data_IF_871425911206
#
_entry.id   IF_871425911206
#
_cell.length_a   1.000
_cell.length_b   1.000
_cell.length_c   1.000
_cell.angle_alpha   90.00
_cell.angle_beta   90.00
_cell.angle_gamma   90.00
#
_symmetry.space_group_name_H-M   'P 1'
#
loop_
_entity.id
_entity.type
_entity.pdbx_description
1 polymer ?
#
# COMPACT_ATOMS: atom_id res chain seq x y z
N UNK A 1 11.61 6.27 41.11
CA UNK A 1 11.34 4.97 40.37
C UNK A 1 10.23 5.54 39.56
N UNK A 2 9.08 5.57 40.68
CA UNK A 2 7.68 5.54 39.71
C UNK A 2 7.48 6.89 39.09
N UNK A 3 8.15 7.74 38.82
CA UNK A 3 8.03 8.80 37.53
C UNK A 3 9.33 8.52 36.42
N UNK A 4 9.77 7.46 37.12
CA UNK A 4 10.36 7.52 35.17
C UNK A 4 9.77 6.35 34.81
N UNK A 5 8.67 5.06 35.50
CA UNK A 5 8.02 4.28 34.30
C UNK A 5 6.70 5.25 33.91
N UNK A 6 6.37 6.25 34.67
CA UNK A 6 5.41 6.96 33.62
C UNK A 6 6.05 7.65 32.19
N UNK A 7 7.31 8.07 32.43
CA UNK A 7 7.77 8.49 31.05
C UNK A 7 8.42 7.16 30.11
N UNK A 8 8.82 5.94 30.80
CA UNK A 8 8.42 4.80 29.86
C UNK A 8 7.60 4.83 29.02
N UNK A 9 6.46 4.62 29.96
CA UNK A 9 5.15 4.03 29.21
C UNK A 9 4.51 5.16 28.51
N UNK A 10 5.25 6.70 28.31
CA UNK A 10 4.68 7.02 27.44
C UNK A 10 5.18 7.48 26.33
N UNK A 11 6.80 7.03 26.10
CA UNK A 11 7.70 6.78 25.37
C UNK A 11 7.07 5.36 24.50
N UNK A 12 6.51 4.61 25.03
CA UNK A 12 5.81 3.05 24.41
C UNK A 12 4.79 3.56 23.63
N UNK A 13 3.58 4.82 23.53
CA UNK A 13 2.91 4.65 23.34
C UNK A 13 2.59 5.14 21.61
N UNK A 14 3.81 5.63 21.84
CA UNK A 14 4.32 6.34 20.51
C UNK A 14 4.84 5.37 19.17
N UNK A 15 4.94 4.11 19.83
CA UNK A 15 5.08 3.05 19.27
C UNK A 15 4.03 2.45 18.43
N UNK A 16 2.95 2.24 18.90
CA UNK A 16 1.73 1.57 18.58
C UNK A 16 0.62 2.23 17.30
N UNK A 17 1.65 3.19 16.53
CA UNK A 17 0.74 3.45 15.35
C UNK A 17 0.35 2.31 14.36
N UNK A 18 -0.66 2.10 13.96
CA UNK A 18 -1.04 1.40 13.24
C UNK A 18 -0.55 1.94 11.81
N UNK A 19 0.69 0.63 11.16
CA UNK A 19 1.41 0.97 9.66
C UNK A 19 0.80 0.50 8.87
N UNK A 20 0.21 1.36 7.77
CA UNK A 20 -0.25 1.16 7.10
C UNK A 20 0.13 0.89 5.70
N UNK A 21 0.05 0.71 4.23
CA UNK A 21 0.55 0.64 2.88
C UNK A 21 0.70 2.12 2.17
N UNK A 22 1.34 2.65 1.36
CA UNK A 22 1.11 3.33 0.70
C UNK A 22 -0.22 3.50 -0.66
N UNK A 23 -0.62 3.56 -0.77
CA UNK A 23 -1.12 3.40 -2.42
C UNK A 23 -1.21 4.08 -3.59
N UNK A 24 -0.76 4.40 -4.38
CA UNK A 24 -0.47 5.51 -5.19
C UNK A 24 -1.65 5.03 -6.76
N UNK A 25 -2.71 5.34 -7.28
CA UNK A 25 -3.30 5.60 -8.27
C UNK A 25 -3.49 6.83 -9.34
N UNK A 26 -2.08 7.22 -9.56
CA UNK A 26 -2.11 8.04 -9.86
C UNK A 26 -0.59 8.95 -10.89
N UNK A 27 0.42 8.28 -10.53
CA UNK A 27 1.46 7.97 -10.75
C UNK A 27 2.30 6.76 -11.73
N UNK A 28 1.39 6.14 -11.96
CA UNK A 28 1.51 4.97 -13.03
C UNK A 28 0.36 4.68 -14.04
N UNK A 29 0.63 4.66 -15.09
CA UNK A 29 -0.15 3.80 -15.90
C UNK A 29 -0.75 2.88 -15.97
N UNK A 30 -1.74 1.92 -16.81
CA UNK A 30 -1.92 0.95 -16.33
C UNK A 30 -0.99 -0.19 -17.25
N UNK A 31 -0.15 0.04 -18.28
CA UNK A 31 0.94 -0.31 -18.80
C UNK A 31 2.01 -0.66 -17.78
N UNK A 32 2.36 0.40 -16.80
CA UNK A 32 3.30 -0.04 -15.96
C UNK A 32 2.96 -0.96 -14.87
N UNK A 33 1.97 -0.58 -14.78
CA UNK A 33 1.68 -1.68 -13.00
C UNK A 33 1.50 -3.39 -13.87
N UNK A 34 1.35 -3.52 -15.13
CA UNK A 34 1.32 -4.39 -15.47
C UNK A 34 2.64 -4.91 -15.89
N UNK A 35 3.68 -4.26 -16.48
CA UNK A 35 5.08 -4.26 -16.33
C UNK A 35 5.67 -4.90 -15.34
N UNK A 36 5.37 -4.10 -13.69
CA UNK A 36 5.14 -4.25 -12.78
C UNK A 36 5.07 -5.58 -12.14
N UNK A 37 3.94 -6.18 -12.48
CA UNK A 37 3.06 -7.39 -12.16
C UNK A 37 3.95 -8.43 -12.79
N UNK A 38 4.76 -8.63 -13.99
CA UNK A 38 4.65 -9.11 -14.79
C UNK A 38 6.24 -9.24 -15.74
N UNK A 39 6.77 -8.10 -15.57
CA UNK A 39 7.72 -7.86 -16.23
C UNK A 39 9.23 -8.96 -16.03
N UNK A 40 9.51 -9.83 -15.27
CA UNK A 40 10.07 -11.01 -15.66
C UNK A 40 9.45 -12.31 -15.66
N UNK A 41 8.23 -12.54 -16.25
CA UNK A 41 7.52 -13.39 -16.51
C UNK A 41 7.80 -13.43 -18.12
N UNK A 42 8.34 -14.41 -18.51
CA UNK A 42 8.04 -15.26 -19.94
C UNK A 42 6.87 -14.96 -20.94
N UNK A 43 5.93 -14.37 -20.11
CA UNK A 43 4.59 -14.14 -20.80
C UNK A 43 4.77 -12.76 -21.87
N UNK A 44 4.19 -13.07 -23.07
CA UNK A 44 3.84 -11.61 -23.86
C UNK A 44 2.26 -11.35 -23.47
N UNK A 45 2.65 -9.83 -22.83
CA UNK A 45 1.21 -8.99 -22.58
C UNK A 45 1.17 -8.65 -24.20
N UNK A 46 -0.44 -8.10 -23.99
CA UNK A 46 -1.57 -7.64 -24.68
C UNK A 46 -2.84 -7.28 -24.50
N UNK A 47 -3.09 -6.27 -25.05
CA UNK A 47 -4.58 -5.72 -25.01
C UNK A 47 -5.08 -5.59 -23.46
N UNK A 48 -4.08 -4.64 -22.65
CA UNK A 48 -4.12 -4.09 -21.28
C UNK A 48 -5.63 -3.47 -21.36
N UNK A 49 -6.70 -3.66 -20.61
CA UNK A 49 -7.69 -3.02 -20.06
C UNK A 49 -8.22 -2.87 -18.60
N UNK A 50 -8.43 -1.80 -18.08
CA UNK A 50 -8.76 -1.47 -16.60
C UNK A 50 -10.07 -0.99 -16.57
N UNK A 51 -10.98 -1.20 -15.74
CA UNK A 51 -12.37 -1.04 -15.70
C UNK A 51 -12.16 0.55 -15.26
N UNK A 52 -11.46 0.59 -14.48
CA UNK A 52 -11.04 1.94 -14.09
C UNK A 52 -9.90 2.54 -13.41
N UNK A 53 -8.80 3.38 -14.10
CA UNK A 53 -7.96 3.84 -13.15
C UNK A 53 -7.39 4.07 -12.15
N UNK A 54 -8.70 4.23 -11.28
CA UNK A 54 -8.71 3.99 -9.65
C UNK A 54 -8.87 2.77 -9.18
N UNK A 55 -9.27 1.91 -9.93
CA UNK A 55 -9.00 0.25 -9.63
C UNK A 55 -7.95 -0.57 -9.76
N UNK A 56 -7.11 0.14 -10.03
CA UNK A 56 -5.74 -0.28 -10.37
C UNK A 56 -4.52 0.59 -9.80
N UNK A 57 -3.73 0.25 -8.73
CA UNK A 57 -2.79 1.04 -8.66
C UNK A 57 -1.44 0.19 -7.30
N UNK A 58 -0.37 1.38 -7.63
CA UNK A 58 0.45 0.51 -6.97
C UNK A 58 0.36 0.95 -5.47
N UNK A 59 1.67 0.00 -4.89
CA UNK A 59 1.90 0.20 -3.46
C UNK A 59 3.51 -0.25 -2.57
N UNK A 60 3.34 0.28 -1.55
CA UNK A 60 4.76 0.06 -1.16
C UNK A 60 4.35 0.26 0.36
N UNK A 61 5.46 -1.00 1.23
CA UNK A 61 5.49 -1.59 2.70
C UNK A 61 5.41 0.34 3.21
N UNK A 62 5.65 1.39 2.99
CA UNK A 62 5.73 2.51 3.59
C UNK A 62 6.88 2.49 5.25
N UNK A 63 7.85 1.45 5.59
CA UNK A 63 8.41 0.74 6.38
C UNK A 63 7.91 0.06 7.17
N UNK A 64 6.38 -0.09 6.98
CA UNK A 64 5.51 -1.12 7.63
C UNK A 64 6.09 -2.54 7.80
N UNK A 65 5.18 -3.28 8.74
CA UNK A 65 5.68 -4.41 8.84
C UNK A 65 4.63 -5.35 8.17
N UNK A 66 3.98 -5.00 6.80
CA UNK A 66 3.48 -5.33 5.96
C UNK A 66 4.48 -6.38 4.99
N UNK A 67 4.04 -7.87 5.15
CA UNK A 67 4.92 -9.04 4.60
C UNK A 67 5.37 -8.63 2.97
N UNK A 68 4.84 -7.84 2.08
CA UNK A 68 4.80 -7.58 0.97
C UNK A 68 5.60 -6.21 0.72
N UNK A 69 7.04 -6.00 0.29
CA UNK A 69 7.44 -4.67 0.33
C UNK A 69 6.74 -3.77 -0.60
N UNK A 70 6.37 -4.05 -1.96
CA UNK A 70 5.87 -3.18 -2.78
C UNK A 70 4.83 -3.94 -3.97
N UNK A 71 4.11 -3.73 -4.84
CA UNK A 71 3.23 -4.38 -5.84
C UNK A 71 2.14 -3.70 -6.64
N UNK A 72 1.00 -4.65 -6.55
CA UNK A 72 0.35 -3.83 -7.32
C UNK A 72 -0.90 -4.11 -6.77
N UNK A 73 -2.20 -3.50 -6.88
CA UNK A 73 -3.66 -4.07 -5.87
C UNK A 73 -4.17 -3.34 -7.07
N UNK A 74 -5.28 -5.10 -7.20
CA UNK A 74 -6.46 -4.68 -8.12
C UNK A 74 -7.52 -4.98 -7.23
N UNK A 75 -8.21 -4.31 -7.36
CA UNK A 75 -9.69 -4.31 -6.85
C UNK A 75 -11.17 -3.89 -7.83
N UNK A 76 -12.34 -4.38 -6.86
CA UNK A 76 -13.58 -3.59 -7.32
C UNK A 76 -14.14 -2.31 -6.69
N UNK A 77 -13.36 -1.47 -7.07
CA UNK A 77 -13.80 0.65 -6.13
C UNK A 77 -12.19 1.05 -6.16
N UNK A 78 -12.08 1.88 -5.67
CA UNK A 78 -11.01 3.05 -5.59
C UNK A 78 -9.73 2.13 -4.48
N UNK A 79 -8.83 2.31 -5.45
CA UNK A 79 -7.50 1.61 -4.53
C UNK A 79 -7.06 2.04 -3.67
N UNK A 80 -6.83 3.11 -3.44
CA UNK A 80 -6.77 3.78 -2.08
C UNK A 80 -7.03 3.43 -0.85
N UNK A 81 -8.39 3.01 -0.97
CA UNK A 81 -8.86 2.72 0.26
C UNK A 81 -8.08 1.40 0.52
N UNK A 82 -7.48 1.00 0.29
CA UNK A 82 -6.33 -0.53 0.23
C UNK A 82 -5.29 0.33 1.42
N UNK A 83 -5.00 1.18 1.95
CA UNK A 83 -4.28 1.55 2.62
C UNK A 83 -4.00 1.24 4.40
N UNK A 84 -5.19 0.85 4.59
CA UNK A 84 -5.63 0.37 6.24
C UNK A 84 -5.68 1.53 7.14
N UNK A 85 -5.43 2.68 7.01
CA UNK A 85 -6.44 4.01 7.66
C UNK A 85 -7.70 4.07 7.78
N UNK A 86 -8.20 4.01 8.16
CA UNK A 86 -10.20 4.09 8.46
C UNK A 86 -9.96 5.46 7.65
N UNK A 87 -11.00 6.01 6.47
CA UNK A 87 -10.96 7.30 6.30
C UNK A 87 -12.58 7.36 6.43
N UNK A 88 -13.29 6.49 6.92
CA UNK A 88 -14.87 7.18 6.93
C UNK A 88 -15.41 6.64 5.51
N UNK A 89 -14.90 6.20 4.70
CA UNK A 89 -15.26 5.82 2.86
C UNK A 89 -15.97 4.69 2.84
#
# INVERSE_FOLDING_TARGET
>A
MKNLLFIFGFLYSICLFSQGITVDNATNSPAQLVDLLLGNSCVQVSNISVSSTQAVAYFNQNGSSFPISEGVIIRNGVATFTQGQYSGA
#
